data_IF_882729294809
#
_entry.id   IF_882729294809
#
_cell.length_a   1.000
_cell.length_b   1.000
_cell.length_c   1.000
_cell.angle_alpha   90.00
_cell.angle_beta   90.00
_cell.angle_gamma   90.00
#
_symmetry.space_group_name_H-M   'P 1'
#
loop_
_entity.id
_entity.type
_entity.pdbx_description
1 polymer ?
#
# COMPACT_ATOMS: atom_id res chain seq x y z
N UNK A 1 41.68 -52.10 7.72
CA UNK A 1 40.52 -51.36 7.95
C UNK A 1 40.71 -50.60 6.88
N UNK A 2 40.30 -50.36 5.64
CA UNK A 2 40.19 -49.79 4.44
C UNK A 2 39.73 -48.26 4.42
N UNK A 3 40.93 -47.04 3.94
CA UNK A 3 40.80 -46.32 3.57
C UNK A 3 39.49 -45.69 3.13
N UNK A 4 38.34 -44.66 3.02
CA UNK A 4 37.42 -44.30 1.83
C UNK A 4 38.05 -43.27 1.52
N UNK A 5 38.21 -43.64 -0.09
CA UNK A 5 38.61 -42.65 -1.02
C UNK A 5 37.61 -41.48 -1.65
N UNK A 6 37.82 -40.42 -1.68
CA UNK A 6 36.97 -39.53 -1.75
C UNK A 6 37.17 -39.01 -3.24
N UNK A 7 36.24 -39.95 -4.09
CA UNK A 7 36.37 -39.60 -5.87
C UNK A 7 35.46 -38.13 -6.23
N UNK A 8 36.45 -37.41 -6.74
CA UNK A 8 36.30 -35.93 -7.49
C UNK A 8 34.82 -36.44 -8.55
N UNK A 9 34.12 -36.25 -8.38
CA UNK A 9 33.34 -36.17 -9.85
C UNK A 9 33.18 -34.86 -10.68
N UNK A 10 34.47 -35.07 -11.59
CA UNK A 10 34.28 -34.10 -12.74
C UNK A 10 32.73 -34.08 -13.65
N UNK A 11 32.82 -32.73 -13.92
CA UNK A 11 31.39 -32.24 -14.59
C UNK A 11 31.64 -31.94 -15.84
N UNK A 12 31.32 -33.21 -16.63
CA UNK A 12 31.10 -33.02 -18.40
C UNK A 12 29.90 -33.07 -18.79
N UNK A 13 29.75 -31.74 -18.82
CA UNK A 13 28.46 -30.97 -19.48
C UNK A 13 28.70 -31.75 -21.33
N UNK A 14 28.14 -32.60 -21.24
CA UNK A 14 27.77 -33.20 -22.88
C UNK A 14 26.54 -32.65 -23.40
N UNK A 15 26.46 -32.13 -24.33
CA UNK A 15 25.66 -31.34 -24.96
C UNK A 15 24.45 -32.37 -25.58
N UNK A 16 23.84 -32.69 -25.03
CA UNK A 16 23.03 -33.88 -25.59
C UNK A 16 21.76 -33.39 -26.18
N UNK A 17 22.00 -32.55 -27.71
CA UNK A 17 20.88 -33.20 -28.23
C UNK A 17 20.43 -33.92 -29.34
N UNK A 18 19.07 -34.83 -28.89
CA UNK A 18 18.03 -35.36 -29.65
C UNK A 18 17.29 -34.58 -29.91
N UNK A 19 16.82 -34.79 -31.60
CA UNK A 19 15.38 -34.68 -32.10
C UNK A 19 14.21 -35.34 -31.71
N UNK A 20 13.68 -35.41 -30.95
CA UNK A 20 12.34 -36.17 -31.06
C UNK A 20 11.03 -34.94 -31.18
N UNK A 21 10.46 -35.30 -32.06
CA UNK A 21 9.22 -35.05 -32.56
C UNK A 21 8.02 -34.11 -31.44
N UNK A 22 7.73 -33.06 -32.09
CA UNK A 22 6.53 -32.61 -31.30
C UNK A 22 6.45 -32.28 -29.83
N UNK A 23 6.95 -30.89 -29.79
CA UNK A 23 7.10 -30.80 -28.21
C UNK A 23 7.21 -29.24 -27.98
N UNK A 24 6.52 -27.86 -27.70
CA UNK A 24 6.46 -26.99 -27.48
C UNK A 24 7.53 -26.53 -26.96
N UNK A 25 8.60 -25.80 -27.53
CA UNK A 25 10.32 -25.34 -27.25
C UNK A 25 9.72 -24.17 -25.94
N UNK A 26 9.74 -24.62 -24.57
CA UNK A 26 9.83 -23.42 -23.79
C UNK A 26 11.21 -22.97 -23.44
N UNK A 27 11.95 -22.33 -24.43
CA UNK A 27 12.73 -21.30 -24.28
C UNK A 27 12.93 -20.64 -22.93
N UNK A 28 13.46 -21.32 -21.58
CA UNK A 28 13.72 -20.35 -20.57
C UNK A 28 14.78 -19.36 -20.79
N UNK A 29 14.62 -18.54 -21.43
CA UNK A 29 15.69 -17.08 -21.10
C UNK A 29 15.87 -16.89 -20.05
N UNK A 30 16.94 -16.93 -19.53
CA UNK A 30 17.13 -16.10 -18.33
C UNK A 30 17.40 -14.79 -18.38
N UNK A 31 15.98 -14.46 -17.57
CA UNK A 31 15.98 -13.10 -17.19
C UNK A 31 16.93 -12.09 -16.71
N UNK A 32 17.77 -11.59 -17.52
CA UNK A 32 18.64 -10.84 -16.67
C UNK A 32 17.49 -9.61 -15.92
N UNK A 33 16.55 -9.80 -15.83
CA UNK A 33 16.50 -8.64 -14.40
C UNK A 33 16.96 -8.13 -14.22
N UNK A 34 17.93 -6.87 -14.52
CA UNK A 34 18.25 -6.11 -13.74
C UNK A 34 17.36 -5.02 -13.50
N UNK A 35 17.12 -6.07 -12.24
CA UNK A 35 15.77 -5.40 -11.48
C UNK A 35 16.39 -3.69 -10.67
N UNK A 36 15.75 -2.63 -11.40
CA UNK A 36 16.03 -1.58 -11.43
C UNK A 36 15.42 -1.62 -10.09
N UNK A 37 16.84 -1.58 -8.99
CA UNK A 37 16.41 -1.32 -7.40
C UNK A 37 15.81 0.06 -7.13
N UNK A 38 14.77 0.48 -7.67
CA UNK A 38 14.10 1.90 -7.59
C UNK A 38 14.70 1.60 -5.84
N UNK A 39 15.21 3.22 -5.93
CA UNK A 39 15.51 3.10 -4.28
C UNK A 39 14.22 4.00 -3.51
N UNK A 40 13.90 3.25 -2.74
CA UNK A 40 12.54 3.95 -2.03
C UNK A 40 12.92 5.74 -1.72
N UNK A 41 12.01 6.47 -2.54
CA UNK A 41 12.07 8.12 -2.38
C UNK A 41 11.65 8.29 -0.59
N UNK A 42 12.95 8.57 0.21
CA UNK A 42 12.99 8.84 1.31
C UNK A 42 12.45 10.49 1.53
N UNK A 43 11.25 10.47 1.52
CA UNK A 43 10.55 12.01 1.93
C UNK A 43 9.30 11.09 1.94
N UNK A 44 8.36 12.65 2.78
CA UNK A 44 6.92 13.05 2.17
C UNK A 44 6.32 12.95 1.04
N UNK A 45 5.54 11.57 -0.17
CA UNK A 45 4.75 11.45 -0.43
C UNK A 45 3.98 13.01 -1.25
N UNK A 46 3.84 13.64 -2.25
CA UNK A 46 2.84 14.37 -2.46
C UNK A 46 1.54 14.08 -1.99
N UNK A 47 0.35 14.14 -1.98
CA UNK A 47 -1.13 13.77 -1.82
C UNK A 47 -1.35 13.93 -3.67
N UNK A 48 -2.08 12.93 -3.81
CA UNK A 48 -2.30 13.15 -5.14
C UNK A 48 -4.02 13.65 -4.93
N UNK A 49 -4.54 14.79 -5.81
CA UNK A 49 -6.22 15.27 -6.00
C UNK A 49 -7.09 14.22 -6.43
N UNK A 50 -7.05 13.10 -7.10
CA UNK A 50 -7.99 12.27 -7.52
C UNK A 50 -7.96 10.89 -6.82
N UNK A 51 -9.38 10.45 -6.76
CA UNK A 51 -9.38 9.63 -6.22
C UNK A 51 -8.90 8.36 -6.96
N UNK A 52 -8.81 7.91 -8.36
CA UNK A 52 -7.92 7.33 -9.46
C UNK A 52 -6.57 7.29 -8.82
N UNK A 53 -5.48 8.81 -8.90
CA UNK A 53 -4.56 8.38 -8.38
C UNK A 53 -4.06 8.25 -7.13
N UNK A 54 -5.20 8.78 -6.07
CA UNK A 54 -5.04 7.69 -4.77
C UNK A 54 -5.08 6.33 -4.75
N UNK A 55 -5.72 5.88 -5.26
CA UNK A 55 -6.19 4.04 -5.51
C UNK A 55 -4.59 2.96 -6.07
N UNK A 56 -4.33 3.96 -7.24
CA UNK A 56 -2.78 3.75 -7.90
C UNK A 56 -1.57 4.48 -6.87
N UNK A 57 -1.66 5.58 -6.11
CA UNK A 57 -0.51 5.43 -5.61
C UNK A 57 -1.00 4.54 -4.05
N UNK A 58 -1.62 3.89 -3.92
CA UNK A 58 -2.20 3.30 -2.64
C UNK A 58 -1.55 1.48 -3.09
N UNK A 59 -1.45 1.35 -4.12
CA UNK A 59 -1.28 -0.06 -4.77
C UNK A 59 0.12 -0.20 -5.02
N UNK A 60 1.12 1.19 -5.23
CA UNK A 60 2.30 1.60 -5.30
C UNK A 60 2.60 1.23 -4.24
N UNK A 61 2.31 1.90 -3.26
CA UNK A 61 3.00 1.65 -1.93
C UNK A 61 3.38 0.83 -1.20
N UNK A 62 1.74 -0.36 -1.27
CA UNK A 62 1.80 -1.46 -0.97
C UNK A 62 2.51 -2.39 -1.05
N UNK A 63 2.98 -2.44 -2.69
CA UNK A 63 3.74 -3.11 -3.24
C UNK A 63 5.46 -3.15 -2.55
N UNK A 64 6.01 -2.01 -2.85
CA UNK A 64 6.76 -1.74 -2.21
C UNK A 64 7.25 -2.11 -0.53
N UNK A 65 6.09 -2.01 0.10
CA UNK A 65 5.94 -2.31 1.48
C UNK A 65 6.58 -3.61 1.27
N UNK A 66 5.70 -4.55 0.81
CA UNK A 66 5.26 -5.89 0.70
C UNK A 66 6.79 -6.15 0.12
N UNK A 67 7.72 -5.41 -1.03
CA UNK A 67 8.83 -6.03 -1.34
C UNK A 67 10.00 -6.04 0.27
N UNK A 68 9.85 -4.69 0.34
CA UNK A 68 10.55 -4.44 1.55
C UNK A 68 10.69 -5.49 3.11
N UNK A 69 9.35 -5.93 2.95
CA UNK A 69 9.36 -6.74 4.16
C UNK A 69 10.01 -8.27 3.83
N UNK A 70 9.46 -8.28 2.66
CA UNK A 70 10.21 -9.78 1.96
C UNK A 70 11.59 -9.38 1.96
N UNK A 71 12.45 -8.64 1.84
CA UNK A 71 13.97 -8.28 1.89
C UNK A 71 14.20 -8.37 3.06
N UNK A 72 13.58 -7.28 4.19
CA UNK A 72 14.30 -7.55 5.48
C UNK A 72 13.74 -9.15 6.18
N UNK A 73 12.85 -9.70 5.89
CA UNK A 73 12.55 -10.68 5.94
C UNK A 73 13.32 -12.04 6.13
N UNK A 74 14.06 -12.47 4.38
CA UNK A 74 14.84 -12.93 4.17
C UNK A 74 16.27 -12.60 5.10
N UNK A 75 16.63 -11.10 4.69
CA UNK A 75 17.69 -11.26 5.21
C UNK A 75 17.76 -11.50 7.05
N UNK A 76 16.83 -11.03 7.96
CA UNK A 76 16.45 -11.79 8.98
C UNK A 76 16.69 -12.96 9.28
N UNK A 77 16.23 -14.25 8.45
CA UNK A 77 16.56 -15.72 8.08
C UNK A 77 17.59 -15.71 8.04
N UNK A 78 18.52 -15.28 6.77
CA UNK A 78 19.80 -15.52 6.51
C UNK A 78 20.86 -15.52 7.71
N UNK A 79 20.63 -14.32 8.27
CA UNK A 79 21.23 -14.19 9.75
C UNK A 79 20.93 -15.02 10.93
N UNK A 80 19.31 -15.63 11.32
CA UNK A 80 19.41 -16.90 12.15
C UNK A 80 19.79 -17.59 11.31
N UNK A 81 19.79 -18.64 10.50
CA UNK A 81 19.63 -19.72 10.13
C UNK A 81 21.86 -20.30 9.93
N UNK A 82 22.67 -19.12 8.88
CA UNK A 82 23.17 -19.34 8.28
C UNK A 82 24.65 -18.50 9.44
N UNK A 83 24.37 -17.33 10.39
CA UNK A 83 25.05 -16.44 10.93
C UNK A 83 25.30 -15.70 10.15
N UNK A 84 25.09 -15.70 8.95
CA UNK A 84 25.58 -14.29 7.76
C UNK A 84 24.58 -13.37 8.35
N UNK A 85 25.15 -12.25 8.71
CA UNK A 85 24.30 -10.51 9.22
C UNK A 85 23.98 -9.98 7.99
N UNK A 86 23.19 -9.52 7.30
CA UNK A 86 23.52 -8.31 5.99
C UNK A 86 23.81 -7.26 6.59
N UNK A 87 24.22 -6.21 5.72
CA UNK A 87 25.04 -5.18 5.59
C UNK A 87 23.88 -3.88 6.84
N UNK A 88 24.81 -3.39 7.50
CA UNK A 88 24.15 -2.74 8.58
C UNK A 88 23.40 -1.93 8.26
N UNK A 89 24.30 -1.16 7.29
CA UNK A 89 23.56 0.27 6.76
C UNK A 89 22.53 0.40 5.92
N UNK A 90 22.54 -1.10 4.93
CA UNK A 90 21.24 -1.57 3.97
C UNK A 90 20.17 -1.61 4.88
N UNK A 91 20.15 -2.43 6.42
CA UNK A 91 19.52 -2.80 6.76
C UNK A 91 18.56 -1.50 7.98
N UNK A 92 19.12 -0.70 8.34
CA UNK A 92 18.70 0.31 8.47
C UNK A 92 17.87 1.25 7.52
N UNK A 93 18.59 1.70 6.32
CA UNK A 93 18.12 2.51 5.04
C UNK A 93 16.17 1.53 5.04
N UNK A 94 16.78 0.22 4.79
CA UNK A 94 15.62 -0.08 4.27
C UNK A 94 14.53 -0.47 5.64
N UNK A 95 14.90 -0.40 6.58
CA UNK A 95 13.95 -0.07 8.04
C UNK A 95 13.28 1.17 7.61
N UNK A 96 14.04 2.31 8.08
CA UNK A 96 13.60 3.58 7.51
C UNK A 96 12.63 3.74 6.66
N UNK A 97 13.20 3.69 5.27
CA UNK A 97 12.56 3.39 4.36
C UNK A 97 10.52 2.60 4.24
N UNK A 98 10.75 1.68 5.00
CA UNK A 98 9.53 0.73 5.10
C UNK A 98 8.65 1.73 6.16
N UNK A 99 9.26 2.23 7.24
CA UNK A 99 8.46 3.14 8.23
C UNK A 99 8.01 4.61 7.50
N UNK A 100 8.63 5.17 6.25
CA UNK A 100 8.01 5.84 5.62
C UNK A 100 6.89 5.60 5.03
N UNK A 101 7.03 4.42 4.06
CA UNK A 101 6.01 4.13 3.43
C UNK A 101 4.77 3.94 4.26
N UNK A 102 4.91 3.13 5.60
CA UNK A 102 3.24 2.77 6.39
C UNK A 102 3.55 4.48 6.43
N UNK A 103 3.98 4.94 7.13
CA UNK A 103 2.83 6.30 7.67
C UNK A 103 2.42 7.21 5.77
N UNK A 104 3.20 7.19 4.84
CA UNK A 104 2.46 8.07 3.72
C UNK A 104 1.15 6.77 3.73
N UNK A 105 0.76 5.77 3.60
CA UNK A 105 -0.24 4.75 3.40
C UNK A 105 -1.08 5.55 4.32
N UNK A 106 -1.04 5.71 5.71
CA UNK A 106 -2.08 6.30 6.84
C UNK A 106 -2.09 7.53 6.53
N UNK A 107 -1.29 8.32 6.03
CA UNK A 107 -1.91 9.84 5.52
C UNK A 107 -2.74 9.73 4.14
N UNK A 108 -2.61 8.53 3.12
CA UNK A 108 -2.82 8.36 1.97
C UNK A 108 -4.83 8.12 2.26
N UNK A 109 -4.88 7.07 3.47
CA UNK A 109 -6.13 6.48 3.58
C UNK A 109 -7.11 8.11 4.66
N UNK A 110 -6.15 8.56 5.17
CA UNK A 110 -6.82 9.65 5.78
C UNK A 110 -7.65 10.60 4.76
N UNK A 111 -6.41 11.08 3.63
CA UNK A 111 -7.19 11.69 2.36
C UNK A 111 -7.84 11.03 1.58
N UNK A 112 -7.86 9.98 1.37
CA UNK A 112 -8.97 9.09 0.60
C UNK A 112 -10.13 9.25 1.30
N UNK A 113 -10.51 9.06 2.29
CA UNK A 113 -11.66 9.33 3.63
C UNK A 113 -12.49 10.55 2.79
N UNK A 114 -11.64 11.68 3.09
CA UNK A 114 -11.55 13.26 2.76
C UNK A 114 -11.94 13.52 1.61
N UNK A 115 -11.47 12.91 0.92
CA UNK A 115 -11.92 13.43 -0.98
C UNK A 115 -12.80 12.76 -1.26
N UNK A 116 -13.45 11.17 -0.61
CA UNK A 116 -14.92 10.65 -0.38
C UNK A 116 -16.06 11.61 0.19
N UNK A 117 -15.69 12.09 0.90
CA UNK A 117 -16.94 12.80 1.79
C UNK A 117 -16.67 14.13 1.18
N UNK A 118 -15.63 15.15 0.24
CA UNK A 118 -15.74 16.18 -0.06
C UNK A 118 -16.38 15.63 -1.38
N UNK A 119 -16.20 14.75 -2.52
CA UNK A 119 -17.50 14.10 -3.46
C UNK A 119 -18.86 14.21 -2.79
N UNK A 120 -19.03 13.33 -2.01
CA UNK A 120 -20.28 13.23 -1.49
C UNK A 120 -21.43 14.40 -0.99
N UNK A 121 -20.63 15.13 -0.57
CA UNK A 121 -21.07 16.96 -0.32
C UNK A 121 -21.09 17.82 -1.62
N UNK A 122 -20.06 17.33 -2.72
CA UNK A 122 -20.93 17.78 -4.16
C UNK A 122 -21.29 17.17 -4.93
N UNK A 123 -21.96 16.00 -4.91
CA UNK A 123 -23.25 15.11 -5.31
C UNK A 123 -24.89 15.62 -5.40
N UNK A 124 -25.05 16.37 -6.50
CA UNK A 124 -26.53 16.46 -6.37
C UNK A 124 -27.68 15.89 -5.52
N UNK A 125 -27.26 14.47 -5.86
CA UNK A 125 -28.54 13.97 -5.60
C UNK A 125 -28.39 13.26 -3.92
N UNK A 126 -27.19 13.94 -3.28
CA UNK A 126 -27.26 13.61 -2.43
C UNK A 126 -27.36 15.02 -1.18
N UNK A 127 -27.00 16.06 -1.82
CA UNK A 127 -27.79 17.55 -1.14
C UNK A 127 -29.46 17.30 -1.27
N UNK A 128 -30.17 17.09 -2.37
CA UNK A 128 -30.92 16.69 -3.09
C UNK A 128 -32.03 16.23 -1.57
N UNK A 129 -31.34 14.70 -1.25
CA UNK A 129 -31.38 13.69 -0.26
C UNK A 129 -31.66 14.45 1.03
N UNK A 130 -30.25 15.41 1.32
CA UNK A 130 -30.74 16.19 2.57
C UNK A 130 -31.77 16.88 2.56
N UNK A 131 -31.88 17.86 1.49
CA UNK A 131 -32.74 19.42 1.81
C UNK A 131 -34.01 18.40 1.60
N UNK A 132 -34.60 17.18 0.97
CA UNK A 132 -35.96 16.66 1.28
C UNK A 132 -35.93 16.10 2.72
N UNK A 133 -35.09 15.66 3.61
CA UNK A 133 -35.10 15.18 4.43
C UNK A 133 -35.37 16.11 5.56
N UNK A 134 -34.49 17.77 5.42
CA UNK A 134 -35.05 18.67 6.39
C UNK A 134 -35.84 18.88 6.30
N UNK A 135 -36.83 18.94 5.03
CA UNK A 135 -37.87 19.49 5.07
C UNK A 135 -38.99 18.56 5.51
N UNK A 136 -38.76 17.40 5.68
CA UNK A 136 -40.07 16.23 6.19
C UNK A 136 -40.27 16.37 7.62
N UNK A 137 -38.32 16.86 8.30
CA UNK A 137 -38.25 17.05 9.67
C UNK A 137 -39.25 18.07 10.15
N UNK A 138 -39.22 19.08 9.21
CA UNK A 138 -39.24 20.48 9.55
C UNK A 138 -41.15 21.04 9.36
N UNK A 139 -41.41 19.64 9.19
CA UNK A 139 -42.99 19.23 8.78
C UNK A 139 -43.64 18.35 9.67
N UNK A 140 -42.81 17.87 10.43
CA UNK A 140 -43.37 16.88 11.39
C UNK A 140 -43.39 17.77 13.26
N UNK A 141 -42.32 18.67 12.85
CA UNK A 141 -42.25 19.21 14.18
C UNK A 141 -43.08 20.41 14.02
N UNK A 142 -43.60 20.43 15.72
CA UNK A 142 -44.35 22.13 15.68
C UNK A 142 -44.23 23.44 15.25
N UNK A 143 -44.64 24.22 15.00
CA UNK A 143 -44.67 25.81 14.24
C UNK A 143 -43.04 25.98 15.11
N UNK A 144 -42.57 27.02 14.88
CA UNK A 144 -41.38 27.05 15.51
C UNK A 144 -40.25 26.63 16.35
N UNK A 145 -40.40 25.51 16.45
CA UNK A 145 -39.26 24.16 16.79
C UNK A 145 -38.23 23.97 16.03
N UNK A 146 -38.55 23.95 14.94
CA UNK A 146 -37.44 23.75 14.16
C UNK A 146 -36.38 25.47 14.14
N UNK A 147 -36.64 26.62 14.16
CA UNK A 147 -35.90 27.30 13.97
C UNK A 147 -35.41 27.44 15.50
N UNK A 148 -36.13 27.19 16.73
CA UNK A 148 -35.13 27.29 18.08
C UNK A 148 -34.40 26.15 17.87
N UNK A 149 -34.65 25.65 17.72
CA UNK A 149 -33.23 24.43 17.50
C UNK A 149 -32.20 24.48 16.50
N UNK A 150 -32.35 25.64 15.45
CA UNK A 150 -31.13 25.54 14.44
C UNK A 150 -30.52 26.95 15.34
N UNK A 151 -31.52 27.76 16.25
CA UNK A 151 -30.82 29.15 17.04
C UNK A 151 -29.87 28.60 17.96
N UNK A 152 -30.81 27.40 18.47
CA UNK A 152 -29.66 26.78 19.64
C UNK A 152 -28.75 26.38 19.09
N UNK A 153 -28.73 25.63 18.57
CA UNK A 153 -27.31 24.58 17.85
C UNK A 153 -26.06 25.35 17.05
N UNK A 154 -26.64 26.91 16.40
CA UNK A 154 -25.43 28.25 16.08
C UNK A 154 -25.09 28.52 17.02
N UNK A 155 -25.87 29.06 18.42
CA UNK A 155 -25.12 29.14 19.75
C UNK A 155 -24.31 28.49 19.95
N UNK A 156 -24.43 27.40 20.24
CA UNK A 156 -23.83 26.27 20.48
C UNK A 156 -22.26 26.22 19.69
N UNK A 157 -22.45 26.01 18.55
CA UNK A 157 -21.64 26.12 17.43
C UNK A 157 -20.42 27.70 18.05
N UNK A 158 -20.96 28.19 17.83
CA UNK A 158 -20.28 29.73 18.05
C UNK A 158 -19.89 29.98 19.43
N UNK A 159 -20.42 28.97 20.53
CA UNK A 159 -19.73 29.00 21.55
C UNK A 159 -18.72 28.08 21.86
N UNK A 160 -18.40 27.42 20.80
CA UNK A 160 -17.63 26.38 20.85
C UNK A 160 -17.56 24.81 21.54
N UNK A 161 -19.21 25.04 21.83
CA UNK A 161 -19.28 23.62 22.10
C UNK A 161 -19.28 22.62 21.69
N UNK A 162 -18.67 20.94 21.87
CA UNK A 162 -18.76 20.25 20.78
C UNK A 162 -20.16 19.44 20.64
N UNK A 163 -20.88 19.65 19.63
CA UNK A 163 -21.86 18.94 19.19
C UNK A 163 -21.68 17.30 18.98
#
# INVERSE_FOLDING_TARGET
MKPFAFLRRSIATKDISQPLAGGLVITVAKRSDVAVRRQPQIGPCDMPATLAECDALEERLCRDSIRLECQLGIAKGKSQAEGEYADPHWYHKASAALKHIKRDRQRLAVHMKQLRIAARRTDPHWQGRDQALIRALRDELPEGRFDQIVEEVEMNIEAGIPQ
#
